data_IF_093309342372
#
_entry.id   IF_093309342372
#
_cell.length_a   1.000
_cell.length_b   1.000
_cell.length_c   1.000
_cell.angle_alpha   90.00
_cell.angle_beta   90.00
_cell.angle_gamma   90.00
#
_symmetry.space_group_name_H-M   'P 1'
#
loop_
_entity.id
_entity.type
_entity.pdbx_description
1 polymer ?
#
# COMPACT_ATOMS: atom_id res chain seq x y z
N UNK A 1 -27.25 -13.08 -19.94
CA UNK A 1 -26.98 -13.74 -19.09
C UNK A 1 -28.04 -13.13 -17.69
N UNK A 2 -28.30 -13.79 -16.72
CA UNK A 2 -29.44 -13.38 -15.76
C UNK A 2 -28.36 -13.61 -14.75
N UNK A 3 -28.50 -11.90 -13.99
CA UNK A 3 -27.86 -11.96 -12.68
C UNK A 3 -28.54 -12.67 -11.73
N UNK A 4 -27.80 -13.39 -10.68
CA UNK A 4 -28.01 -14.32 -9.63
C UNK A 4 -28.78 -15.19 -10.33
N UNK A 5 -29.08 -15.58 -11.14
CA UNK A 5 -29.70 -16.73 -11.91
C UNK A 5 -29.38 -18.18 -11.60
N UNK A 6 -30.26 -19.11 -10.98
CA UNK A 6 -30.12 -20.52 -10.97
C UNK A 6 -29.12 -20.87 -12.41
N UNK A 7 -28.13 -21.88 -12.88
CA UNK A 7 -27.63 -21.99 -13.68
C UNK A 7 -28.82 -22.71 -15.34
N UNK A 8 -29.40 -23.54 -14.89
CA UNK A 8 -30.85 -23.91 -15.93
C UNK A 8 -31.28 -23.11 -16.73
N UNK A 9 -31.19 -21.46 -16.36
CA UNK A 9 -32.36 -20.48 -16.82
C UNK A 9 -30.96 -19.75 -17.41
N UNK A 10 -29.27 -19.29 -17.62
CA UNK A 10 -28.50 -18.85 -17.97
C UNK A 10 -27.64 -19.64 -18.95
N UNK A 11 -27.17 -19.19 -19.84
CA UNK A 11 -26.04 -19.27 -20.67
C UNK A 11 -24.73 -19.41 -20.02
N UNK A 12 -24.53 -18.68 -19.24
CA UNK A 12 -23.51 -18.65 -18.35
C UNK A 12 -23.89 -19.82 -16.97
N UNK A 13 -22.98 -19.81 -16.35
CA UNK A 13 -22.88 -20.17 -14.89
C UNK A 13 -22.07 -18.83 -14.32
N UNK A 14 -22.43 -18.05 -13.22
CA UNK A 14 -22.48 -17.32 -12.52
C UNK A 14 -22.14 -17.21 -11.02
N UNK A 15 -20.65 -16.63 -10.41
CA UNK A 15 -20.99 -16.31 -8.85
C UNK A 15 -20.27 -14.80 -8.83
N UNK A 16 -20.82 -14.48 -7.05
CA UNK A 16 -20.75 -13.66 -6.96
C UNK A 16 -19.53 -13.55 -5.52
N UNK A 17 -18.55 -12.40 -5.86
CA UNK A 17 -17.33 -12.41 -4.96
C UNK A 17 -16.83 -13.53 -4.64
N UNK A 18 -16.68 -14.70 -5.31
CA UNK A 18 -15.68 -15.77 -5.03
C UNK A 18 -14.38 -15.40 -4.16
N UNK A 19 -13.92 -15.71 -3.69
CA UNK A 19 -12.32 -15.87 -3.65
C UNK A 19 -11.86 -16.49 -4.49
N UNK A 20 -9.94 -16.58 -5.22
CA UNK A 20 -9.63 -16.51 -5.79
C UNK A 20 -9.72 -18.05 -5.85
N UNK A 21 -9.56 -18.85 -4.67
CA UNK A 21 -9.69 -20.51 -4.11
C UNK A 21 -10.91 -20.70 -4.37
N UNK A 22 -12.10 -20.16 -4.40
CA UNK A 22 -13.24 -20.12 -4.25
C UNK A 22 -13.65 -20.30 -5.96
N UNK A 23 -13.05 -19.56 -6.84
CA UNK A 23 -13.17 -19.54 -7.98
C UNK A 23 -12.64 -20.42 -8.87
N UNK A 24 -11.80 -20.72 -8.47
CA UNK A 24 -10.81 -22.16 -8.98
C UNK A 24 -11.69 -23.39 -9.07
N UNK A 25 -12.27 -23.54 -7.62
CA UNK A 25 -12.96 -24.73 -6.76
C UNK A 25 -14.16 -24.54 -7.66
N UNK A 26 -14.67 -23.49 -8.09
CA UNK A 26 -16.43 -23.72 -9.16
C UNK A 26 -15.93 -24.09 -10.37
N UNK A 27 -14.57 -23.36 -11.31
CA UNK A 27 -14.05 -23.19 -12.69
C UNK A 27 -13.83 -25.65 -12.53
N UNK A 28 -13.14 -25.73 -11.58
CA UNK A 28 -12.79 -27.44 -11.62
C UNK A 28 -14.23 -28.36 -11.58
N UNK A 29 -15.46 -27.89 -11.22
CA UNK A 29 -16.63 -28.42 -11.17
C UNK A 29 -16.81 -28.56 -13.21
N UNK A 30 -17.34 -29.45 -13.68
CA UNK A 30 -17.31 -30.09 -14.54
C UNK A 30 -18.57 -29.47 -15.12
N UNK A 31 -18.99 -28.40 -15.65
CA UNK A 31 -19.92 -27.56 -15.86
C UNK A 31 -19.80 -27.26 -17.82
N UNK A 32 -21.11 -27.49 -18.69
CA UNK A 32 -21.13 -27.45 -20.01
C UNK A 32 -21.11 -25.53 -20.57
N UNK A 33 -21.21 -24.56 -19.27
CA UNK A 33 -20.92 -23.88 -19.33
C UNK A 33 -19.96 -22.67 -19.23
N UNK A 34 -19.87 -21.80 -19.94
CA UNK A 34 -18.82 -20.76 -19.26
C UNK A 34 -19.08 -19.94 -17.55
N UNK A 35 -17.70 -20.08 -16.97
CA UNK A 35 -18.20 -19.35 -15.52
C UNK A 35 -17.85 -17.65 -15.85
N UNK A 36 -18.66 -17.35 -14.90
CA UNK A 36 -17.98 -16.00 -14.92
C UNK A 36 -18.15 -15.50 -13.81
N UNK A 37 -17.24 -14.97 -12.62
CA UNK A 37 -17.85 -13.92 -11.78
C UNK A 37 -18.35 -12.43 -12.02
N UNK A 38 -19.78 -12.48 -11.82
CA UNK A 38 -20.54 -11.50 -12.15
C UNK A 38 -20.40 -9.96 -11.32
N UNK A 39 -19.51 -10.19 -10.15
CA UNK A 39 -19.54 -9.27 -9.69
C UNK A 39 -18.06 -10.01 -9.14
N UNK A 40 -16.59 -9.09 -8.46
CA UNK A 40 -15.79 -9.32 -7.70
C UNK A 40 -15.08 -8.44 -7.76
N UNK A 41 -13.90 -8.64 -6.58
CA UNK A 41 -12.73 -7.45 -6.21
C UNK A 41 -13.48 -5.96 -5.91
N UNK A 42 -14.18 -5.83 -4.84
CA UNK A 42 -15.00 -4.57 -4.75
C UNK A 42 -14.24 -3.83 -4.21
N UNK A 43 -14.39 -2.31 -4.98
CA UNK A 43 -13.45 -1.33 -5.16
C UNK A 43 -13.70 -0.65 -4.05
N UNK A 44 -14.23 -0.77 -3.13
CA UNK A 44 -14.62 0.51 -1.97
C UNK A 44 -13.18 0.97 -0.89
N UNK A 45 -12.97 2.10 -0.62
CA UNK A 45 -11.58 2.50 -0.25
C UNK A 45 -10.75 2.10 -0.14
N UNK A 46 -10.22 1.96 0.68
CA UNK A 46 -8.37 1.47 0.30
C UNK A 46 -8.83 -0.47 0.40
N UNK A 47 -8.82 -1.02 -1.00
CA UNK A 47 -8.96 -2.36 -1.18
C UNK A 47 -8.59 -3.05 -2.51
N UNK A 48 -9.06 -3.90 -2.97
CA UNK A 48 -8.17 -4.46 -4.41
C UNK A 48 -6.96 -4.88 -3.74
N UNK A 49 -7.07 -5.90 -3.02
CA UNK A 49 -5.96 -6.50 -2.30
C UNK A 49 -6.02 -7.77 -2.94
N UNK A 50 -4.80 -8.67 -3.65
CA UNK A 50 -5.41 -9.71 -3.89
C UNK A 50 -5.97 -9.76 -5.61
N UNK A 51 -5.51 -8.89 -6.35
CA UNK A 51 -6.16 -8.76 -7.33
C UNK A 51 -5.50 -9.69 -8.68
N UNK A 52 -4.24 -9.82 -8.33
CA UNK A 52 -3.61 -10.62 -9.37
C UNK A 52 -4.07 -12.37 -9.28
N UNK A 53 -4.15 -12.34 -7.81
CA UNK A 53 -4.74 -14.11 -7.62
C UNK A 53 -5.65 -14.33 -8.58
N UNK A 54 -6.72 -13.59 -8.78
CA UNK A 54 -7.49 -13.75 -9.62
C UNK A 54 -7.40 -14.07 -11.06
N UNK A 55 -6.46 -13.19 -11.61
CA UNK A 55 -6.37 -13.51 -12.71
C UNK A 55 -5.19 -14.30 -13.46
N UNK A 56 -4.11 -14.80 -12.02
CA UNK A 56 -3.86 -16.15 -12.20
C UNK A 56 -4.46 -17.59 -12.23
N UNK A 57 -5.93 -17.36 -11.65
CA UNK A 57 -6.87 -18.18 -11.80
C UNK A 57 -7.21 -17.93 -13.10
N UNK A 58 -7.96 -17.13 -13.48
CA UNK A 58 -8.55 -16.73 -14.99
C UNK A 58 -8.04 -16.71 -15.85
N UNK A 59 -6.36 -16.77 -16.10
CA UNK A 59 -5.35 -17.30 -17.05
C UNK A 59 -5.08 -18.73 -16.87
N UNK A 60 -5.78 -19.16 -15.80
CA UNK A 60 -5.13 -20.90 -15.71
C UNK A 60 -6.08 -21.47 -16.36
N UNK A 61 -7.56 -21.09 -16.55
CA UNK A 61 -8.53 -22.09 -16.65
C UNK A 61 -9.68 -21.21 -17.66
N UNK A 62 -9.69 -21.98 -18.53
CA UNK A 62 -10.15 -21.88 -20.16
C UNK A 62 -12.01 -21.82 -20.37
N UNK A 63 -12.21 -22.20 -18.92
CA UNK A 63 -13.70 -22.09 -18.83
C UNK A 63 -14.01 -21.41 -18.09
N UNK A 64 -13.60 -20.17 -17.74
CA UNK A 64 -13.56 -19.08 -16.82
C UNK A 64 -13.93 -17.86 -17.99
N UNK A 65 -15.15 -17.36 -18.30
CA UNK A 65 -15.00 -16.27 -19.38
C UNK A 65 -14.62 -15.22 -19.13
N UNK A 66 -14.42 -14.73 -17.68
CA UNK A 66 -14.16 -13.52 -16.92
C UNK A 66 -15.13 -13.06 -16.12
N UNK A 67 -14.86 -11.76 -15.76
CA UNK A 67 -15.00 -11.37 -14.15
C UNK A 67 -15.60 -9.93 -14.21
N UNK A 68 -16.12 -9.19 -13.81
CA UNK A 68 -16.79 -7.84 -13.60
C UNK A 68 -16.17 -6.96 -12.50
N UNK A 69 -15.15 -6.38 -12.46
CA UNK A 69 -15.17 -5.63 -10.66
C UNK A 69 -16.42 -4.47 -10.30
N UNK A 70 -16.48 -4.35 -9.28
CA UNK A 70 -17.54 -4.10 -8.64
C UNK A 70 -16.62 -2.66 -8.15
N UNK A 71 -17.19 -1.35 -8.36
CA UNK A 71 -17.66 -0.97 -9.28
C UNK A 71 -16.20 0.06 -10.09
N UNK A 72 -16.46 0.69 -11.37
CA UNK A 72 -15.72 2.05 -11.77
C UNK A 72 -15.74 2.91 -11.64
N UNK A 73 -16.76 3.80 -10.88
CA UNK A 73 -16.29 4.88 -10.35
C UNK A 73 -17.45 5.30 -8.48
N UNK A 74 -16.56 5.98 -8.33
CA UNK A 74 -17.57 6.33 -6.71
C UNK A 74 -18.57 6.91 -7.21
N UNK A 75 -19.66 6.83 -6.82
CA UNK A 75 -21.25 7.30 -6.94
C UNK A 75 -21.34 8.43 -5.63
N UNK A 76 -20.28 9.13 -5.01
CA UNK A 76 -20.34 10.34 -3.99
C UNK A 76 -21.10 11.45 -5.29
N UNK A 77 -21.49 12.92 -4.42
CA UNK A 77 -22.53 13.69 -4.89
C UNK A 77 -21.74 14.56 -4.70
N UNK A 78 -21.11 15.82 -4.96
CA UNK A 78 -20.42 17.44 -4.69
C UNK A 78 -21.66 18.03 -4.15
N UNK A 79 -20.92 17.85 -2.37
CA UNK A 79 -21.57 19.21 -1.73
C UNK A 79 -20.86 19.97 -1.26
N UNK A 80 -21.48 21.46 -0.63
CA UNK A 80 -20.72 22.49 -0.52
C UNK A 80 -21.07 22.73 0.88
N UNK A 81 -20.42 22.77 1.74
CA UNK A 81 -20.98 23.26 3.49
C UNK A 81 -19.79 24.10 3.55
N UNK A 82 -20.12 24.56 4.83
CA UNK A 82 -19.32 26.03 5.36
C UNK A 82 -18.01 26.51 4.83
N UNK A 83 -18.53 26.81 3.32
CA UNK A 83 -17.09 27.08 2.39
C UNK A 83 -16.37 25.64 1.70
N UNK A 84 -16.40 24.66 2.31
CA UNK A 84 -15.62 23.58 1.77
C UNK A 84 -16.23 22.63 1.14
N UNK A 85 -16.10 22.03 -0.04
CA UNK A 85 -15.77 21.11 -1.03
C UNK A 85 -16.05 19.83 -1.02
N UNK A 86 -16.73 18.57 -0.67
CA UNK A 86 -16.34 17.66 -0.70
C UNK A 86 -17.58 16.52 -1.84
N UNK A 87 -17.16 15.16 -0.87
CA UNK A 87 -18.30 13.74 -1.68
C UNK A 87 -18.69 13.52 -1.11
N UNK A 88 -20.43 13.90 -0.95
CA UNK A 88 -20.83 13.02 0.12
C UNK A 88 -21.57 11.69 -0.27
N UNK A 89 -21.86 11.33 0.92
CA UNK A 89 -22.42 9.57 0.46
C UNK A 89 -23.59 9.38 1.54
N UNK A 90 -24.29 8.15 1.90
CA UNK A 90 -25.10 8.30 2.43
C UNK A 90 -25.33 8.79 3.71
N UNK A 91 -26.66 9.21 4.39
CA UNK A 91 -26.76 9.99 5.29
C UNK A 91 -26.16 11.98 5.21
N UNK A 92 -25.65 12.50 4.25
CA UNK A 92 -24.79 13.68 4.30
C UNK A 92 -26.14 14.20 3.84
N UNK A 93 -27.51 14.06 3.36
CA UNK A 93 -28.29 14.89 2.96
C UNK A 93 -29.54 14.74 3.89
N UNK A 94 -29.27 14.16 5.15
CA UNK A 94 -30.02 13.77 6.22
C UNK A 94 -30.85 12.38 5.77
N UNK A 95 -30.64 12.02 5.08
CA UNK A 95 -31.55 10.74 4.13
C UNK A 95 -31.27 9.41 5.48
N UNK A 96 -32.71 8.94 5.63
CA UNK A 96 -32.94 7.63 6.23
C UNK A 96 -33.88 6.58 6.00
N UNK A 97 -33.78 5.26 5.77
CA UNK A 97 -32.26 4.91 6.26
C UNK A 97 -31.01 4.95 5.16
N UNK A 98 -30.11 5.02 5.20
CA UNK A 98 -28.66 4.62 4.54
C UNK A 98 -27.81 3.58 4.49
N UNK A 99 -27.02 3.64 3.75
CA UNK A 99 -25.96 2.45 3.73
C UNK A 99 -24.51 3.27 3.79
N UNK A 100 -24.59 4.34 4.42
CA UNK A 100 -23.27 4.77 4.83
C UNK A 100 -22.28 5.28 3.12
N UNK A 101 -21.09 4.75 3.00
CA UNK A 101 -20.29 4.89 1.89
C UNK A 101 -20.43 3.81 1.13
N UNK A 102 -21.31 2.35 1.15
CA UNK A 102 -21.24 1.82 0.29
C UNK A 102 -21.25 1.94 -1.07
N UNK A 103 -21.89 3.36 -1.14
CA UNK A 103 -21.96 3.83 -2.94
C UNK A 103 -20.73 4.46 -3.46
N UNK A 104 -19.36 4.41 -2.59
CA UNK A 104 -17.56 4.69 -2.82
C UNK A 104 -17.19 3.61 -2.94
N UNK A 105 -16.96 3.05 -3.87
CA UNK A 105 -16.91 1.95 -4.34
C UNK A 105 -16.39 1.78 -5.81
N UNK A 106 -15.48 2.62 -6.22
CA UNK A 106 -15.18 3.05 -8.07
C UNK A 106 -13.59 2.55 -7.95
N UNK A 107 -13.13 2.54 -8.76
CA UNK A 107 -11.91 2.67 -9.16
C UNK A 107 -11.27 3.81 -9.14
N UNK A 108 -12.06 5.11 -9.71
CA UNK A 108 -12.27 6.08 -9.99
C UNK A 108 -12.90 6.98 -9.10
N UNK A 109 -12.11 8.27 -8.76
CA UNK A 109 -13.66 8.80 -7.77
C UNK A 109 -14.63 9.92 -8.48
N UNK A 110 -15.79 10.36 -8.32
CA UNK A 110 -16.69 10.81 -8.80
C UNK A 110 -16.44 11.63 -10.01
N UNK A 111 -14.81 12.32 -9.60
CA UNK A 111 -14.50 13.93 -10.65
C UNK A 111 -13.45 12.43 -11.49
N UNK A 112 -13.50 10.80 -11.65
CA UNK A 112 -12.96 10.61 -12.33
C UNK A 112 -10.87 10.34 -12.38
N UNK A 113 -11.00 11.05 -10.93
CA UNK A 113 -9.31 10.84 -10.33
C UNK A 113 -9.01 9.13 -10.53
N UNK A 114 -8.15 8.90 -10.75
CA UNK A 114 -7.67 7.22 -10.53
C UNK A 114 -7.46 7.37 -8.72
N UNK A 115 -8.21 6.11 -8.67
CA UNK A 115 -7.31 5.70 -7.00
C UNK A 115 -6.27 4.89 -7.15
N UNK A 116 -5.47 4.31 -6.06
CA UNK A 116 -3.98 3.72 -6.23
C UNK A 116 -4.75 2.46 -6.77
N UNK A 117 -5.83 1.25 -6.42
CA UNK A 117 -6.18 0.20 -7.20
C UNK A 117 -6.33 0.36 -8.29
N UNK A 118 -6.64 1.50 -9.25
CA UNK A 118 -7.19 1.78 -10.26
C UNK A 118 -5.70 1.37 -11.31
N UNK A 119 -4.38 1.79 -10.58
CA UNK A 119 -3.44 1.04 -11.50
C UNK A 119 -2.79 -0.27 -11.06
N UNK A 120 -3.18 -0.59 -10.22
CA UNK A 120 -3.10 -2.11 -10.05
C UNK A 120 -3.92 -3.09 -11.15
N UNK A 121 -5.06 -2.72 -11.55
CA UNK A 121 -6.21 -3.24 -11.96
C UNK A 121 -5.35 -2.91 -13.76
N UNK A 122 -5.10 -1.71 -14.04
CA UNK A 122 -4.18 -1.72 -15.27
C UNK A 122 -3.13 -2.19 -15.14
N UNK A 123 -1.95 -2.35 -14.43
CA UNK A 123 -1.41 -3.58 -14.60
C UNK A 123 -1.91 -5.64 -14.42
N UNK A 124 -2.51 -5.51 -14.23
CA UNK A 124 -3.20 -6.89 -14.42
C UNK A 124 -3.83 -7.14 -15.83
N UNK A 125 -4.50 -6.15 -15.94
CA UNK A 125 -5.30 -6.27 -17.28
C UNK A 125 -4.41 -6.06 -18.72
N UNK A 126 -3.61 -5.52 -18.34
CA UNK A 126 -2.47 -5.16 -19.57
C UNK A 126 -2.93 -6.29 -20.41
N UNK A 127 -2.37 -6.02 -22.12
CA UNK A 127 -3.05 -6.83 -22.87
C UNK A 127 -1.69 -7.87 -23.06
N UNK A 128 0.07 -7.29 -22.78
CA UNK A 128 0.66 -8.53 -22.57
C UNK A 128 1.58 -8.60 -21.52
N UNK A 129 1.88 -9.77 -21.04
CA UNK A 129 2.68 -10.50 -20.62
C UNK A 129 4.10 -10.34 -20.72
N UNK A 130 4.78 -9.47 -19.61
CA UNK A 130 6.06 -9.95 -19.86
C UNK A 130 7.13 -11.23 -18.71
N UNK A 131 7.87 -12.18 -19.35
CA UNK A 131 8.23 -12.82 -18.52
C UNK A 131 9.90 -12.96 -18.73
N UNK A 132 10.86 -13.27 -17.60
CA UNK A 132 12.15 -13.28 -17.84
C UNK A 132 12.50 -14.72 -17.56
N UNK A 133 13.43 -15.08 -18.55
CA UNK A 133 13.50 -16.79 -18.13
C UNK A 133 15.19 -17.06 -17.55
N UNK A 134 15.90 -17.66 -16.71
CA UNK A 134 16.77 -18.12 -16.37
C UNK A 134 18.14 -17.95 -16.82
N UNK A 135 17.67 -18.11 -18.45
CA UNK A 135 19.46 -16.77 -19.19
C UNK A 135 19.14 -15.43 -19.51
N UNK A 136 17.81 -14.96 -18.84
CA UNK A 136 17.82 -13.52 -19.56
C UNK A 136 16.80 -12.54 -20.28
N UNK A 137 16.21 -14.20 -21.04
CA UNK A 137 15.67 -13.69 -22.44
C UNK A 137 14.39 -13.07 -21.72
N UNK A 138 13.60 -12.28 -22.41
CA UNK A 138 12.03 -11.56 -22.20
C UNK A 138 11.22 -12.34 -23.06
N UNK A 139 10.41 -12.89 -22.24
CA UNK A 139 9.23 -13.80 -23.22
C UNK A 139 7.65 -12.74 -23.20
N UNK A 140 7.43 -12.38 -24.29
CA UNK A 140 6.05 -11.69 -24.59
C UNK A 140 4.79 -13.05 -24.66
N UNK A 141 4.02 -12.84 -23.75
CA UNK A 141 2.30 -13.42 -23.65
C UNK A 141 1.39 -12.07 -24.62
N UNK A 142 0.87 -12.75 -25.41
CA UNK A 142 -0.19 -11.45 -25.99
C UNK A 142 -1.30 -12.45 -25.09
N UNK A 143 -2.31 -11.55 -24.26
CA UNK A 143 -3.53 -11.49 -23.75
C UNK A 143 -4.74 -11.26 -24.46
N UNK A 144 -4.08 -10.62 -25.44
CA UNK A 144 -5.64 -9.54 -25.93
C UNK A 144 -5.62 -10.68 -27.17
N UNK A 145 -6.96 -11.04 -27.57
CA UNK A 145 -7.83 -12.02 -28.16
C UNK A 145 -7.91 -11.48 -30.18
N UNK A 146 -7.37 -10.01 -30.11
CA UNK A 146 -7.85 -8.98 -31.29
C UNK A 146 -6.79 -8.40 -31.91
N UNK A 147 -5.71 -8.21 -31.08
CA UNK A 147 -4.71 -7.24 -31.47
C UNK A 147 -3.57 -7.98 -31.54
N UNK A 148 -2.81 -7.66 -32.27
CA UNK A 148 -1.66 -8.55 -33.12
C UNK A 148 0.05 -7.59 -31.85
N UNK A 149 0.82 -8.50 -31.36
CA UNK A 149 2.09 -7.45 -30.40
C UNK A 149 2.51 -6.87 -31.56
N UNK A 150 2.54 -7.11 -32.55
CA UNK A 150 3.58 -6.00 -33.91
C UNK A 150 3.02 -4.83 -33.81
N UNK A 151 1.43 -4.93 -32.90
CA UNK A 151 0.99 -2.81 -33.32
C UNK A 151 1.48 -2.87 -32.10
N UNK A 152 2.86 -3.05 -31.39
CA UNK A 152 3.12 -2.52 -30.22
C UNK A 152 4.85 -1.94 -30.31
N UNK A 153 5.36 -0.94 -30.17
CA UNK A 153 7.05 -0.93 -29.59
C UNK A 153 7.07 -1.16 -28.41
N UNK A 154 8.33 -2.41 -28.49
CA UNK A 154 9.11 -2.98 -27.24
C UNK A 154 10.03 -2.37 -26.92
N UNK A 155 10.04 -1.67 -25.89
CA UNK A 155 11.34 -0.81 -25.46
C UNK A 155 11.91 -1.53 -24.31
N UNK A 156 13.37 -1.39 -23.91
CA UNK A 156 13.43 -1.84 -22.69
C UNK A 156 14.56 -0.68 -22.41
N UNK A 157 14.65 -0.72 -20.86
CA UNK A 157 15.60 0.39 -20.43
C UNK A 157 16.02 -0.25 -18.92
N UNK A 158 17.75 0.05 -18.68
CA UNK A 158 18.09 -0.79 -17.51
C UNK A 158 18.36 0.60 -16.60
N UNK A 159 18.00 0.72 -15.72
CA UNK A 159 17.94 1.90 -14.73
C UNK A 159 19.24 0.88 -13.13
N UNK A 160 20.05 1.70 -12.71
CA UNK A 160 20.67 1.11 -11.34
C UNK A 160 20.64 2.39 -10.40
N UNK A 161 20.26 1.79 -9.54
CA UNK A 161 20.07 2.59 -7.84
C UNK A 161 20.83 1.97 -7.22
N UNK A 162 22.33 2.56 -7.07
CA UNK A 162 23.67 2.02 -5.74
C UNK A 162 23.93 0.82 -6.38
N UNK A 163 23.42 0.02 -5.90
CA UNK A 163 23.87 -1.19 -6.03
C UNK A 163 22.60 -2.32 -6.73
N UNK A 164 21.68 -1.95 -6.54
CA UNK A 164 20.51 -2.79 -7.63
C UNK A 164 20.48 -1.63 -9.17
N UNK A 165 19.93 -2.65 -9.55
CA UNK A 165 20.02 -2.29 -11.27
C UNK A 165 18.25 -3.59 -11.57
N UNK A 166 17.85 -2.51 -11.97
CA UNK A 166 16.34 -3.16 -12.60
C UNK A 166 16.36 -2.75 -13.97
N UNK A 167 15.72 -3.88 -14.80
CA UNK A 167 15.53 -3.36 -16.37
C UNK A 167 14.12 -3.43 -16.40
N UNK A 168 13.10 -2.11 -17.00
CA UNK A 168 11.83 -1.68 -17.13
C UNK A 168 12.03 -2.22 -18.48
N UNK A 169 10.66 -2.71 -18.77
CA UNK A 169 9.90 -3.25 -20.00
C UNK A 169 8.71 -2.38 -20.30
N UNK A 170 8.62 -2.13 -21.51
CA UNK A 170 7.37 -1.25 -22.16
C UNK A 170 7.01 -1.45 -23.21
N UNK A 171 5.65 -1.92 -23.99
CA UNK A 171 4.92 -2.03 -24.83
C UNK A 171 3.77 -0.63 -24.72
N UNK A 172 4.37 -0.05 -26.21
CA UNK A 172 3.95 1.67 -26.44
C UNK A 172 3.20 1.48 -27.90
N UNK A 173 1.68 2.53 -28.31
CA UNK A 173 0.67 2.13 -29.16
C UNK A 173 2.61 2.69 -30.14
N UNK A 174 2.54 2.11 -31.38
CA UNK A 174 3.01 2.40 -32.86
C UNK A 174 2.19 3.45 -33.47
N UNK A 175 0.75 3.49 -32.88
CA UNK A 175 0.07 5.00 -33.97
C UNK A 175 -1.44 5.40 -33.07
N UNK A 176 -1.93 6.46 -33.29
CA UNK A 176 -2.86 6.74 -32.55
C UNK A 176 -4.66 5.64 -32.93
N UNK A 177 -4.69 5.84 -31.18
CA UNK A 177 -6.25 4.91 -31.86
C UNK A 177 -6.88 5.55 -31.04
N UNK A 178 -8.71 5.14 -31.06
CA UNK A 178 -9.70 6.06 -30.54
C UNK A 178 -9.65 6.43 -29.09
N UNK A 179 -8.75 5.77 -28.66
CA UNK A 179 -9.01 5.73 -26.76
C UNK A 179 -7.68 6.34 -26.28
N UNK A 180 -6.22 6.42 -27.18
CA UNK A 180 -5.11 6.75 -26.64
C UNK A 180 -4.06 7.30 -28.27
N UNK A 181 -3.29 8.05 -27.72
CA UNK A 181 -2.47 8.20 -28.18
C UNK A 181 -1.19 7.89 -28.64
N UNK A 182 -0.47 7.66 -29.92
CA UNK A 182 1.00 7.06 -30.31
C UNK A 182 1.47 7.24 -28.75
N UNK A 183 2.70 6.40 -28.66
CA UNK A 183 3.60 5.86 -27.31
C UNK A 183 2.77 5.93 -26.12
N UNK A 184 1.52 5.76 -25.98
CA UNK A 184 0.67 5.04 -25.02
C UNK A 184 1.40 3.97 -24.72
N UNK A 185 1.74 3.79 -22.99
CA UNK A 185 1.87 2.61 -22.43
C UNK A 185 0.57 1.49 -22.23
N UNK A 186 1.07 0.59 -23.12
CA UNK A 186 -0.38 -0.35 -22.98
C UNK A 186 -0.22 -1.39 -21.86
N UNK A 187 1.27 -2.19 -22.00
CA UNK A 187 2.01 -2.73 -20.60
C UNK A 187 3.23 -2.36 -20.54
N UNK A 188 3.55 -2.82 -19.08
CA UNK A 188 4.91 -2.68 -18.68
C UNK A 188 5.43 -3.24 -17.62
N UNK A 189 6.58 -3.93 -17.13
CA UNK A 189 6.92 -4.75 -16.37
C UNK A 189 8.80 -3.77 -15.58
N UNK A 190 8.60 -4.32 -14.54
CA UNK A 190 9.83 -4.52 -14.37
C UNK A 190 10.58 -5.74 -13.48
N UNK A 191 11.77 -6.05 -13.96
CA UNK A 191 12.87 -7.36 -13.40
C UNK A 191 14.14 -6.62 -12.75
N UNK A 192 14.07 -6.71 -11.35
CA UNK A 192 15.18 -7.24 -10.71
C UNK A 192 16.64 -8.05 -11.45
N UNK A 193 17.34 -6.70 -11.71
CA UNK A 193 18.47 -7.65 -12.30
C UNK A 193 19.58 -8.38 -11.38
N UNK A 194 20.12 -6.93 -10.75
CA UNK A 194 20.95 -7.29 -9.37
C UNK A 194 19.98 -6.64 -8.06
N UNK A 195 19.59 -7.57 -6.89
CA UNK A 195 18.94 -6.88 -5.53
C UNK A 195 19.86 -5.92 -4.95
N UNK A 196 19.18 -5.36 -4.23
CA UNK A 196 19.71 -4.05 -3.56
C UNK A 196 20.37 -4.93 -2.66
N UNK A 197 21.52 -4.47 -2.36
CA UNK A 197 22.69 -4.60 -1.15
C UNK A 197 22.22 -3.71 0.10
N UNK A 198 21.53 -4.69 0.94
CA UNK A 198 21.52 -3.42 2.36
C UNK A 198 22.93 -3.64 3.08
N UNK A 199 22.79 -2.39 3.64
CA UNK A 199 24.20 -2.12 4.72
C UNK A 199 24.68 -3.67 5.87
N UNK A 200 25.51 -3.76 6.30
CA UNK A 200 25.55 -4.57 7.14
C UNK A 200 25.18 -4.02 8.70
N UNK A 201 25.04 -4.36 9.65
CA UNK A 201 24.97 -3.74 11.26
C UNK A 201 26.42 -3.67 11.60
N UNK A 202 26.27 -1.99 11.94
CA UNK A 202 27.61 -1.10 12.07
C UNK A 202 28.07 -2.19 13.41
N UNK A 203 29.40 -2.71 13.77
CA UNK A 203 30.55 -2.57 14.65
C UNK A 203 29.78 -1.92 15.79
N UNK A 204 29.44 -2.45 16.82
CA UNK A 204 28.72 -1.22 18.20
C UNK A 204 29.99 -0.83 18.79
N UNK A 205 30.19 0.41 18.48
CA UNK A 205 31.50 1.31 18.97
C UNK A 205 30.59 2.87 18.86
N UNK A 206 30.30 2.93 20.21
CA UNK A 206 29.27 4.32 20.97
C UNK A 206 30.86 4.83 21.24
N UNK A 207 30.73 6.38 19.62
CA UNK A 207 32.22 7.18 20.20
C UNK A 207 30.99 8.28 20.18
N UNK A 208 29.75 8.76 20.20
CA UNK A 208 28.61 9.24 19.70
C UNK A 208 28.45 10.55 21.42
N UNK A 209 28.18 11.35 21.33
CA UNK A 209 27.68 12.41 22.24
C UNK A 209 26.49 12.61 22.14
N UNK A 210 25.40 12.06 21.54
CA UNK A 210 24.29 12.73 21.04
C UNK A 210 23.37 12.93 22.23
N UNK A 211 22.81 13.97 22.43
CA UNK A 211 21.80 14.45 22.92
C UNK A 211 20.23 14.07 23.18
N UNK A 212 20.22 12.65 23.96
CA UNK A 212 18.86 11.33 23.78
C UNK A 212 18.43 11.48 24.77
N UNK A 213 17.33 11.13 25.23
CA UNK A 213 16.87 10.54 26.16
C UNK A 213 15.92 9.40 26.08
N UNK A 214 15.73 8.05 26.19
CA UNK A 214 15.01 7.18 26.39
C UNK A 214 14.64 6.57 27.01
N UNK A 215 13.20 6.18 27.05
CA UNK A 215 12.72 5.99 28.05
C UNK A 215 11.65 4.45 27.59
N UNK A 216 12.42 3.44 28.75
CA UNK A 216 12.19 1.87 28.41
C UNK A 216 12.17 1.79 27.01
N UNK A 217 11.20 1.31 26.14
CA UNK A 217 11.45 0.63 24.38
C UNK A 217 11.56 2.47 23.71
N UNK A 218 11.08 3.50 24.23
CA UNK A 218 10.74 4.78 23.39
C UNK A 218 12.11 5.76 23.82
N UNK A 219 12.80 6.09 22.13
CA UNK A 219 13.44 7.37 21.97
C UNK A 219 12.26 8.64 22.82
N UNK A 220 12.69 9.19 23.42
CA UNK A 220 11.39 10.51 23.99
C UNK A 220 11.81 11.84 23.39
N UNK A 221 13.59 12.23 23.42
CA UNK A 221 14.10 13.08 23.07
C UNK A 221 15.29 12.61 22.17
N UNK A 222 15.38 13.85 21.13
CA UNK A 222 16.86 13.54 20.26
C UNK A 222 17.02 15.47 20.06
N UNK A 223 18.21 15.70 19.96
CA UNK A 223 19.04 17.16 20.26
C UNK A 223 19.78 16.90 18.62
N UNK A 224 19.74 17.66 18.13
CA UNK A 224 20.34 17.35 16.78
C UNK A 224 20.67 19.11 16.48
N UNK A 225 22.54 19.72 16.65
CA UNK A 225 22.76 20.87 16.40
C UNK A 225 21.82 22.24 17.10
N UNK A 226 21.81 21.29 18.94
CA UNK A 226 21.24 22.24 19.68
C UNK A 226 19.31 22.12 19.91
N UNK A 227 18.77 21.79 19.03
CA UNK A 227 17.11 22.00 18.30
C UNK A 227 16.74 20.51 18.74
N UNK A 228 15.16 20.24 19.48
CA UNK A 228 14.69 19.01 19.37
C UNK A 228 14.24 18.02 18.07
N UNK A 229 14.73 17.78 17.39
CA UNK A 229 14.19 17.06 16.28
C UNK A 229 12.46 15.82 16.76
N UNK A 230 12.57 15.64 17.61
CA UNK A 230 10.99 14.99 17.57
C UNK A 230 9.93 15.44 18.21
N UNK A 231 9.22 15.90 18.39
CA UNK A 231 7.38 15.97 18.22
C UNK A 231 6.73 15.26 18.82
N UNK A 232 7.12 13.43 19.14
CA UNK A 232 6.64 12.52 19.88
C UNK A 232 7.52 11.58 19.96
N UNK A 233 7.62 10.33 20.49
CA UNK A 233 8.70 9.29 20.76
C UNK A 233 8.65 8.49 19.72
N UNK A 234 10.11 8.15 19.95
CA UNK A 234 9.88 6.89 18.44
C UNK A 234 9.36 5.84 19.76
N UNK A 235 8.63 5.26 19.48
CA UNK A 235 7.85 4.09 20.33
C UNK A 235 7.54 2.61 19.17
N UNK A 236 7.74 1.30 20.16
CA UNK A 236 6.78 0.09 19.31
C UNK A 236 5.70 1.12 19.07
N UNK A 237 4.95 0.45 18.07
CA UNK A 237 3.87 0.42 17.45
C UNK A 237 3.00 -0.33 16.47
N UNK A 238 2.04 -1.43 16.80
CA UNK A 238 1.94 -2.23 16.12
C UNK A 238 0.38 -2.12 15.37
N UNK A 239 -0.30 -1.34 16.46
CA UNK A 239 -1.88 -0.96 15.68
C UNK A 239 -1.81 -0.12 14.25
N UNK A 240 -2.76 -0.41 13.43
CA UNK A 240 -3.08 0.65 12.49
C UNK A 240 -4.68 0.95 12.04
N UNK A 241 -4.98 2.00 11.78
CA UNK A 241 -6.74 1.83 11.88
C UNK A 241 -7.12 1.12 10.42
N UNK A 242 -8.20 0.88 10.74
CA UNK A 242 -9.43 -0.20 9.63
C UNK A 242 -9.16 0.55 8.28
N UNK A 243 -9.11 -0.60 6.81
CA UNK A 243 -10.20 -0.04 5.82
C UNK A 243 -11.17 -0.32 5.99
N UNK A 244 -11.73 -0.01 4.84
CA UNK A 244 -13.69 -0.44 4.72
C UNK A 244 -13.40 -2.09 4.69
N UNK A 245 -13.09 -2.86 4.62
CA UNK A 245 -12.83 -3.86 4.26
C UNK A 245 -12.66 -5.07 5.68
N UNK A 246 -11.54 -4.44 6.34
CA UNK A 246 -11.36 -4.56 7.89
C UNK A 246 -12.17 -4.63 8.54
N UNK A 247 -13.04 -3.30 8.76
CA UNK A 247 -13.90 -2.92 9.57
C UNK A 247 -15.14 -3.89 9.59
N UNK A 248 -15.81 -4.20 8.12
CA UNK A 248 -16.49 -5.32 7.48
C UNK A 248 -16.39 -6.88 8.44
N UNK A 249 -14.60 -6.92 8.41
CA UNK A 249 -14.27 -8.24 8.46
C UNK A 249 -14.31 -8.21 10.17
N UNK A 250 -14.70 -7.16 11.31
CA UNK A 250 -14.05 -7.27 12.49
C UNK A 250 -12.40 -7.64 13.12
N UNK A 251 -11.92 -6.37 11.77
CA UNK A 251 -10.52 -6.39 12.27
C UNK A 251 -10.06 -6.17 13.43
N UNK A 252 -10.44 -4.58 13.86
CA UNK A 252 -10.28 -4.44 15.34
C UNK A 252 -10.55 -4.64 16.40
N UNK A 253 -11.30 -5.53 16.40
CA UNK A 253 -11.98 -6.29 17.52
C UNK A 253 -10.96 -7.60 17.42
N UNK A 254 -10.80 -8.06 16.39
CA UNK A 254 -10.06 -10.04 16.59
C UNK A 254 -8.53 -9.03 16.83
N UNK A 255 -7.82 -8.01 16.53
CA UNK A 255 -6.38 -7.45 16.72
C UNK A 255 -6.52 -6.10 17.64
N UNK A 256 -7.33 -5.99 18.79
CA UNK A 256 -7.25 -5.34 19.65
C UNK A 256 -6.20 -5.37 21.06
N UNK A 257 -5.92 -6.36 21.02
CA UNK A 257 -4.48 -6.74 21.63
C UNK A 257 -3.17 -5.69 21.39
N UNK A 258 -3.82 -5.55 20.02
CA UNK A 258 -2.12 -5.05 19.60
C UNK A 258 -2.35 -2.91 19.71
N UNK A 259 -3.30 -2.76 20.50
CA UNK A 259 -3.41 -1.31 20.87
C UNK A 259 -2.10 -1.28 21.74
N UNK A 260 -1.99 -2.30 22.62
CA UNK A 260 -1.14 -2.28 23.49
C UNK A 260 0.32 -3.43 22.97
N UNK A 261 1.32 -2.96 23.08
CA UNK A 261 2.48 -3.61 22.57
C UNK A 261 3.17 -4.58 23.69
N UNK A 262 3.58 -5.65 23.62
CA UNK A 262 3.86 -6.44 24.70
C UNK A 262 4.91 -7.24 24.23
N UNK A 263 5.71 -7.91 25.11
CA UNK A 263 7.02 -8.72 24.36
C UNK A 263 7.99 -8.03 23.24
N UNK A 264 8.00 -7.01 22.95
CA UNK A 264 9.06 -5.76 22.66
C UNK A 264 10.54 -5.60 23.12
N UNK A 265 11.22 -5.77 22.63
CA UNK A 265 12.64 -4.70 23.33
C UNK A 265 13.52 -4.06 22.03
N UNK A 266 13.30 -3.39 22.56
CA UNK A 266 14.31 -2.17 21.29
C UNK A 266 15.60 -1.75 21.85
N UNK A 267 16.54 -1.54 20.94
CA UNK A 267 17.87 -0.87 21.46
C UNK A 267 18.40 0.15 20.44
N UNK A 268 18.65 1.25 21.03
CA UNK A 268 19.38 2.27 20.89
C UNK A 268 20.68 2.81 20.55
N UNK A 269 21.11 2.18 19.32
CA UNK A 269 23.21 2.28 19.67
C UNK A 269 23.48 3.83 18.95
N UNK A 270 23.71 4.54 19.57
CA UNK A 270 24.39 5.95 19.00
C UNK A 270 25.79 5.64 18.56
N UNK A 271 25.70 6.17 16.88
CA UNK A 271 26.56 5.84 16.00
C UNK A 271 27.64 7.24 16.27
N UNK A 272 27.06 8.35 16.15
CA UNK A 272 27.75 9.71 16.21
C UNK A 272 26.49 10.72 16.76
N UNK A 273 26.55 12.03 16.89
CA UNK A 273 25.47 12.75 17.09
C UNK A 273 24.38 12.79 16.37
N UNK A 274 24.18 12.54 15.26
CA UNK A 274 23.25 12.88 14.11
C UNK A 274 22.69 11.52 13.45
N UNK A 275 23.34 10.26 14.08
CA UNK A 275 23.17 8.54 13.51
C UNK A 275 22.67 7.93 14.74
N UNK A 276 21.80 7.22 15.13
CA UNK A 276 21.03 6.29 15.69
C UNK A 276 20.63 5.06 14.69
N UNK A 277 21.27 3.65 15.16
CA UNK A 277 21.20 2.23 14.60
C UNK A 277 19.96 1.81 15.66
N UNK A 278 18.66 2.08 15.22
CA UNK A 278 17.46 1.00 15.83
C UNK A 278 17.16 -0.24 15.73
N UNK A 279 17.26 -1.14 16.90
CA UNK A 279 16.91 -2.34 16.30
C UNK A 279 15.97 -3.16 17.44
N UNK A 280 14.81 -3.51 16.56
CA UNK A 280 13.77 -4.22 17.21
C UNK A 280 13.22 -5.34 17.36
N UNK A 281 13.18 -5.95 18.52
CA UNK A 281 13.01 -7.29 18.77
C UNK A 281 11.54 -7.64 19.21
N UNK A 282 10.18 -8.42 18.32
CA UNK A 282 9.22 -8.83 19.07
C UNK A 282 9.36 -10.44 19.20
N UNK A 283 9.09 -10.81 19.99
CA UNK A 283 9.36 -12.45 20.80
C UNK A 283 8.03 -13.12 21.63
N UNK A 284 7.10 -13.51 21.19
CA UNK A 284 6.03 -13.53 21.37
C UNK A 284 5.85 -14.45 22.86
N UNK A 285 5.70 -13.72 24.24
CA UNK A 285 5.51 -14.93 25.64
C UNK A 285 4.34 -16.02 25.97
N UNK A 286 3.19 -15.91 25.19
CA UNK A 286 2.59 -16.53 24.83
C UNK A 286 2.12 -17.65 23.52
N UNK A 287 1.67 -18.42 23.18
CA UNK A 287 0.46 -18.98 21.76
C UNK A 287 -0.61 -18.20 22.00
N UNK A 288 -1.12 -18.56 20.97
CA UNK A 288 -2.57 -18.11 20.45
C UNK A 288 -2.99 -16.79 20.22
N UNK A 289 -1.57 -16.11 20.33
CA UNK A 289 -1.65 -14.59 19.48
C UNK A 289 -2.22 -14.38 18.17
N UNK A 290 -3.29 -13.36 18.41
CA UNK A 290 -3.88 -13.32 17.27
C UNK A 290 -2.72 -12.57 15.85
N UNK A 291 -3.41 -12.06 14.92
CA UNK A 291 -2.50 -11.52 13.39
C UNK A 291 -1.81 -9.99 14.01
N UNK A 292 -1.34 -9.72 13.55
CA UNK A 292 -0.73 -8.58 13.94
C UNK A 292 -1.56 -7.65 12.72
N UNK A 293 -1.86 -6.26 13.59
CA UNK A 293 -2.04 -5.24 11.94
C UNK A 293 -1.15 -4.59 11.57
N UNK A 294 -0.09 -4.50 12.03
CA UNK A 294 1.49 -4.35 11.58
C UNK A 294 2.70 -4.26 12.02
N UNK A 295 4.07 -4.79 12.36
CA UNK A 295 5.53 -4.94 12.69
C UNK A 295 6.28 -3.71 12.63
N UNK A 296 5.97 -2.79 13.80
CA UNK A 296 6.98 -1.41 13.48
C UNK A 296 6.78 -0.23 14.68
N UNK A 297 7.53 0.38 14.43
CA UNK A 297 7.51 1.95 15.01
C UNK A 297 6.77 3.04 14.70
N UNK A 298 6.04 4.12 15.51
CA UNK A 298 6.08 5.70 15.41
C UNK A 298 6.78 6.24 16.09
N UNK A 299 6.72 7.42 14.98
CA UNK A 299 7.23 8.82 15.70
C UNK A 299 6.84 9.66 15.42
N UNK A 300 6.64 11.11 15.87
CA UNK A 300 6.30 12.52 15.73
C UNK A 300 7.56 13.64 14.99
N UNK A 301 7.59 14.14 13.47
CA UNK A 301 7.96 14.99 13.42
C UNK A 301 7.37 16.13 13.49
N UNK A 302 8.25 17.75 13.75
CA UNK A 302 7.87 18.83 13.26
C UNK A 302 6.79 18.96 12.07
N UNK A 303 5.89 19.78 12.17
CA UNK A 303 4.85 20.19 10.96
C UNK A 303 5.94 20.80 9.59
N UNK A 304 6.83 20.87 9.82
CA UNK A 304 7.28 21.47 8.62
C UNK A 304 8.37 20.39 7.46
N UNK A 305 8.12 19.39 8.17
CA UNK A 305 9.05 18.62 7.49
C UNK A 305 7.67 17.73 6.09
N UNK A 306 7.77 18.78 5.27
CA UNK A 306 6.83 18.18 3.69
C UNK A 306 7.42 17.39 2.92
N UNK A 307 8.31 17.49 2.97
CA UNK A 307 9.60 17.07 1.83
C UNK A 307 10.10 15.45 1.99
N UNK A 308 9.43 14.64 1.12
CA UNK A 308 9.21 13.57 0.98
C UNK A 308 10.33 12.95 -0.75
N UNK A 309 11.86 12.13 0.06
CA UNK A 309 12.31 11.66 -0.85
C UNK A 309 12.49 10.40 -0.67
N UNK A 310 12.30 9.28 -1.31
CA UNK A 310 12.58 7.98 -1.15
C UNK A 310 12.53 6.86 -2.53
N UNK A 311 13.35 5.41 -1.60
CA UNK A 311 13.80 4.87 -2.63
C UNK A 311 12.51 3.24 -2.55
N UNK A 312 11.82 2.75 -3.11
CA UNK A 312 11.00 1.63 -2.77
C UNK A 312 9.77 1.75 -4.23
N UNK A 313 8.99 1.09 -3.60
CA UNK A 313 8.13 0.80 -4.77
C UNK A 313 6.65 2.18 -5.00
N UNK A 314 6.19 2.68 -5.81
CA UNK A 314 5.74 4.24 -5.95
C UNK A 314 5.63 4.55 -7.42
N UNK A 315 5.14 5.58 -7.73
CA UNK A 315 4.56 6.72 -6.76
C UNK A 315 3.23 6.13 -5.95
N UNK A 316 2.30 5.95 -6.26
CA UNK A 316 1.25 5.53 -5.24
C UNK A 316 1.30 4.53 -4.31
N UNK A 317 0.48 4.71 -3.63
CA UNK A 317 0.07 3.88 -2.04
C UNK A 317 0.00 2.99 -2.79
N UNK A 318 0.92 1.62 -2.15
CA UNK A 318 0.75 0.02 -2.10
C UNK A 318 1.22 -0.90 -1.20
N UNK A 319 0.07 -1.93 -0.84
CA UNK A 319 0.57 -2.38 0.34
C UNK A 319 0.85 -4.00 -0.06
N UNK A 320 1.32 -4.87 0.70
CA UNK A 320 1.99 -6.56 0.70
C UNK A 320 1.28 -7.27 -0.98
N UNK A 321 -0.06 -7.15 -0.36
CA UNK A 321 -1.25 -7.75 -1.86
C UNK A 321 -1.88 -6.58 -2.59
N UNK A 322 -1.33 -5.65 -2.97
CA UNK A 322 -1.59 -4.46 -3.99
C UNK A 322 0.08 -3.85 -4.46
N UNK A 323 0.47 -4.34 -4.82
CA UNK A 323 1.80 -3.68 -5.01
C UNK A 323 2.19 -4.14 -6.31
N UNK A 324 1.82 -4.69 -7.42
CA UNK A 324 2.31 -5.24 -8.69
C UNK A 324 2.88 -3.69 -9.50
N UNK A 325 1.87 -3.14 -9.75
CA UNK A 325 2.08 -1.73 -10.55
C UNK A 325 2.92 -1.02 -9.75
N UNK A 326 3.48 -0.77 -8.92
CA UNK A 326 3.86 0.09 -8.09
C UNK A 326 5.91 -0.28 -8.47
N UNK A 327 5.91 0.27 -8.95
CA UNK A 327 7.72 0.00 -9.58
C UNK A 327 8.96 0.46 -8.48
N UNK A 328 10.02 -0.11 -8.43
CA UNK A 328 11.01 0.49 -7.79
C UNK A 328 11.52 1.32 -8.45
N UNK A 329 11.68 2.49 -7.83
CA UNK A 329 12.33 3.92 -7.94
C UNK A 329 12.88 4.97 -7.01
N UNK A 330 13.05 6.17 -7.04
CA UNK A 330 13.54 6.72 -6.34
C UNK A 330 11.70 8.33 -6.87
N UNK A 331 11.65 8.48 -6.08
CA UNK A 331 10.63 9.19 -5.75
C UNK A 331 10.64 10.73 -5.19
N UNK A 332 10.27 11.69 -5.55
CA UNK A 332 10.01 12.78 -4.72
C UNK A 332 8.92 13.77 -5.04
N UNK A 333 8.48 14.05 -3.31
CA UNK A 333 7.36 14.69 -3.73
C UNK A 333 6.89 15.26 -2.23
N UNK A 334 5.62 16.03 -2.29
CA UNK A 334 5.48 16.61 -1.19
C UNK A 334 4.54 15.68 -0.20
N UNK A 335 4.62 16.01 0.87
CA UNK A 335 3.93 15.00 1.81
C UNK A 335 2.07 14.92 1.75
N UNK A 336 1.56 16.10 1.18
CA UNK A 336 0.17 15.63 0.38
C UNK A 336 0.04 14.86 -0.96
N UNK A 337 0.78 15.12 -1.71
CA UNK A 337 0.72 13.76 -2.70
C UNK A 337 1.42 12.41 -2.24
N UNK A 338 2.45 12.11 -1.20
CA UNK A 338 2.32 11.00 -0.59
C UNK A 338 1.47 10.43 0.04
N UNK A 339 0.07 11.27 0.84
CA UNK A 339 -1.26 11.07 1.43
C UNK A 339 -1.94 10.80 0.40
N UNK A 340 -2.84 9.53 0.32
CA UNK A 340 -3.69 9.38 -0.70
C UNK A 340 -5.35 9.45 0.57
N UNK A 341 -5.76 10.58 -0.10
CA UNK A 341 -7.05 10.73 0.61
C UNK A 341 -8.11 10.21 -0.25
N UNK A 342 -8.83 9.12 1.33
CA UNK A 342 -10.32 8.74 0.82
C UNK A 342 -11.22 9.60 0.87
N UNK A 343 -12.43 9.13 0.44
CA UNK A 343 -13.60 10.11 0.60
C UNK A 343 -14.50 9.75 2.42
N UNK A 344 -13.92 8.57 2.51
CA UNK A 344 -14.07 7.63 4.04
C UNK A 344 -12.76 7.61 4.60
N UNK A 345 -12.17 8.47 5.65
CA UNK A 345 -11.19 8.42 5.81
C UNK A 345 -10.73 6.93 6.48
N UNK A 346 -9.63 6.26 6.40
CA UNK A 346 -8.96 4.94 6.66
C UNK A 346 -7.83 4.93 6.64
N UNK A 347 -7.43 3.78 7.18
CA UNK A 347 -5.93 3.47 6.96
C UNK A 347 -5.68 3.49 5.69
N UNK A 348 -4.17 4.58 4.68
CA UNK A 348 -3.54 5.20 3.42
C UNK A 348 -2.42 5.03 3.82
N UNK A 349 -2.03 5.45 2.48
CA UNK A 349 -0.10 5.70 1.95
C UNK A 349 0.67 4.99 2.47
N UNK A 350 0.59 3.72 2.49
CA UNK A 350 1.89 2.78 2.73
C UNK A 350 2.80 2.70 1.35
N UNK A 351 3.59 2.72 1.26
CA UNK A 351 4.94 2.31 0.43
C UNK A 351 5.86 1.39 0.82
N UNK A 352 5.14 0.00 0.17
CA UNK A 352 6.36 -1.14 0.56
C UNK A 352 7.65 -1.08 -0.52
N UNK A 353 8.74 -2.12 0.34
CA UNK A 353 10.14 -2.72 -0.66
C UNK A 353 10.71 -1.33 -0.46
N UNK A 354 10.78 -0.33 0.99
CA UNK A 354 11.65 1.27 0.89
C UNK A 354 12.81 0.50 1.51
N UNK A 355 13.81 0.79 0.62
CA UNK A 355 14.99 0.40 1.18
C UNK A 355 15.79 1.82 1.56
N UNK A 356 15.64 3.06 1.21
CA UNK A 356 15.82 4.66 2.13
C UNK A 356 14.63 5.96 2.32
N UNK A 357 14.48 6.29 3.21
CA UNK A 357 13.10 7.23 3.08
C UNK A 357 13.88 8.73 3.86
N UNK A 358 13.68 9.67 3.14
CA UNK A 358 14.14 11.05 3.38
C UNK A 358 12.99 12.25 3.43
N UNK A 359 12.75 12.50 4.93
CA UNK A 359 11.51 13.79 5.15
C UNK A 359 12.60 15.16 5.88
N UNK A 360 12.17 15.81 5.20
CA UNK A 360 12.54 17.40 5.94
C UNK A 360 11.66 18.64 5.32
N UNK A 361 11.78 19.85 6.22
CA UNK A 361 11.57 20.99 5.39
C UNK A 361 11.59 21.42 4.23
N UNK A 362 10.28 22.34 3.42
CA UNK A 362 10.37 22.46 1.80
C UNK A 362 11.60 23.62 1.67
N UNK A 363 11.97 24.19 2.31
CA UNK A 363 12.99 25.51 1.93
C UNK A 363 13.91 25.72 3.50
N UNK A 364 15.26 24.80 3.88
CA UNK A 364 15.60 25.22 4.68
C UNK A 364 17.24 24.59 3.96
N UNK A 365 17.62 25.48 4.54
CA UNK A 365 19.28 25.06 3.84
C UNK A 365 20.27 25.00 5.66
N UNK A 366 19.42 25.40 6.21
CA UNK A 366 19.77 25.31 7.84
C UNK A 366 19.04 23.93 8.90
N UNK A 367 17.82 23.55 8.53
CA UNK A 367 16.98 22.89 9.06
C UNK A 367 17.72 21.05 8.85
N UNK A 368 18.28 20.34 9.50
CA UNK A 368 18.58 18.86 9.23
C UNK A 368 17.25 17.93 8.56
N UNK A 369 17.32 17.16 7.38
CA UNK A 369 16.19 16.18 6.76
C UNK A 369 16.61 14.62 7.89
N UNK A 370 15.49 14.01 7.90
CA UNK A 370 15.55 12.97 8.53
C UNK A 370 15.97 11.87 7.36
N UNK A 371 16.92 11.15 7.21
CA UNK A 371 16.71 9.96 6.46
C UNK A 371 16.93 8.57 7.12
N UNK A 372 16.14 8.00 6.68
CA UNK A 372 16.00 6.24 7.43
C UNK A 372 16.36 5.61 6.38
N UNK A 373 17.05 4.46 6.93
CA UNK A 373 18.02 3.20 6.22
C UNK A 373 17.77 1.89 6.96
N UNK A 374 17.11 1.08 5.89
CA UNK A 374 16.71 0.20 6.61
C UNK A 374 17.75 -1.22 6.53
N UNK A 375 18.03 -2.14 7.33
CA UNK A 375 19.18 -3.74 6.52
C UNK A 375 18.18 -4.56 6.24
N UNK A 376 17.05 -4.49 5.81
CA UNK A 376 16.17 -4.87 5.12
C UNK A 376 15.29 -4.12 4.40
N UNK A 377 13.88 -4.30 3.67
CA UNK A 377 13.01 -3.95 3.04
C UNK A 377 12.31 -3.30 4.39
N UNK A 378 11.78 -2.00 4.16
CA UNK A 378 10.78 -1.48 4.79
C UNK A 378 9.24 -0.91 4.40
N UNK A 379 8.12 -0.99 5.25
CA UNK A 379 7.09 -0.48 4.81
C UNK A 379 7.12 1.15 5.60
N UNK A 380 6.48 2.07 4.91
CA UNK A 380 6.73 3.46 5.41
C UNK A 380 5.29 4.31 4.91
N UNK A 381 4.83 4.97 5.94
CA UNK A 381 3.66 5.91 6.15
C UNK A 381 4.16 7.20 6.42
N UNK A 382 3.37 8.19 5.85
CA UNK A 382 3.41 9.80 6.78
C UNK A 382 2.37 10.09 6.38
N UNK A 383 1.83 11.20 7.62
CA UNK A 383 0.50 11.67 7.51
C UNK A 383 0.99 12.97 8.29
N UNK A 384 0.31 14.28 8.13
CA UNK A 384 0.39 15.59 9.02
C UNK A 384 -0.91 15.08 10.11
N UNK A 385 -1.34 14.10 10.36
CA UNK A 385 -2.59 13.54 11.73
C UNK A 385 -1.84 12.80 11.96
N UNK A 386 -2.39 12.02 13.51
CA UNK A 386 -2.59 10.65 13.92
C UNK A 386 -3.41 9.49 13.70
N UNK A 387 -2.64 8.44 13.93
CA UNK A 387 -3.45 7.44 13.67
C UNK A 387 -5.03 7.57 14.57
N UNK A 388 -4.98 7.82 15.63
CA UNK A 388 -6.03 8.12 16.44
C UNK A 388 -7.10 8.70 16.04
N UNK A 389 -7.05 10.10 15.01
CA UNK A 389 -7.82 10.82 14.22
C UNK A 389 -8.11 10.10 13.02
N UNK A 390 -7.68 9.04 13.25
CA UNK A 390 -8.29 8.63 11.96
C UNK A 390 -9.49 7.19 12.44
N UNK A 391 -8.66 6.57 14.09
CA UNK A 391 -9.84 5.40 15.04
C UNK A 391 -10.62 6.03 15.08
N UNK A 392 -10.61 7.84 15.14
CA UNK A 392 -11.97 8.16 15.35
C UNK A 392 -13.36 8.17 14.79
N UNK A 393 -13.04 7.69 13.30
CA UNK A 393 -13.79 7.54 12.42
C UNK A 393 -14.40 8.51 11.41
N UNK A 394 -13.90 9.93 11.40
CA UNK A 394 -14.37 10.37 10.77
C UNK A 394 -15.11 10.51 9.31
N UNK A 395 -16.17 10.88 9.24
CA UNK A 395 -17.05 10.73 8.10
C UNK A 395 -16.29 11.10 6.86
N UNK A 396 -15.96 12.62 6.70
CA UNK A 396 -15.08 13.25 5.78
C UNK A 396 -13.35 13.84 5.76
N UNK A 397 -12.48 13.78 4.82
CA UNK A 397 -11.15 14.38 5.34
C UNK A 397 -11.19 15.70 5.96
N UNK A 398 -12.14 16.28 5.85
CA UNK A 398 -12.12 17.92 6.48
C UNK A 398 -11.92 18.02 8.01
N UNK A 399 -12.60 16.38 8.78
CA UNK A 399 -13.29 16.43 10.16
C UNK A 399 -11.54 15.94 10.77
N UNK A 400 -10.42 15.61 10.02
CA UNK A 400 -9.59 15.17 10.50
C UNK A 400 -8.43 16.69 10.67
N UNK A 401 -8.24 16.82 12.14
CA UNK A 401 -7.53 17.80 12.36
C UNK A 401 -5.67 17.50 11.95
N UNK A 402 -5.41 18.30 11.23
CA UNK A 402 -4.10 18.54 10.05
C UNK A 402 -2.98 19.19 11.30
N UNK A 403 -1.86 19.36 10.76
CA UNK A 403 -0.45 20.12 10.39
C UNK A 403 -0.22 20.62 11.83
N UNK A 404 -0.18 19.54 12.81
CA UNK A 404 0.52 19.54 13.87
C UNK A 404 1.46 19.19 14.66
N UNK A 405 1.77 18.37 13.87
CA UNK A 405 2.95 17.44 13.48
C UNK A 405 2.89 16.43 12.46
N UNK A 406 3.89 15.80 12.06
CA UNK A 406 3.98 14.75 10.70
C UNK A 406 4.44 13.64 11.39
N UNK A 407 3.32 12.53 11.66
CA UNK A 407 2.90 11.13 12.33
C UNK A 407 3.80 10.57 10.90
N UNK A 408 4.62 9.55 11.29
CA UNK A 408 5.96 8.84 10.86
C UNK A 408 5.96 7.38 11.30
N UNK A 409 5.40 6.00 10.67
CA UNK A 409 5.30 4.82 10.93
C UNK A 409 6.82 4.17 10.02
N UNK A 410 7.36 3.33 10.81
CA UNK A 410 8.74 2.75 10.28
C UNK A 410 8.85 1.60 10.30
N UNK A 411 8.03 0.56 9.26
CA UNK A 411 7.38 -0.72 9.68
C UNK A 411 7.91 -1.62 9.12
N UNK A 412 8.45 -2.85 9.78
CA UNK A 412 9.05 -4.24 8.79
C UNK A 412 8.13 -4.58 7.95
N UNK A 413 6.87 -4.74 8.46
CA UNK A 413 5.72 -5.24 7.92
C UNK A 413 4.25 -4.74 7.84
N UNK A 414 3.56 -4.79 7.31
CA UNK A 414 1.94 -4.18 7.63
C UNK A 414 0.85 -5.36 6.87
N UNK A 415 -0.36 -5.45 7.57
CA UNK A 415 -1.28 -6.25 7.30
C UNK A 415 -1.86 -5.90 5.55
N UNK A 416 -1.98 -7.03 4.36
CA UNK A 416 -2.73 -6.51 3.28
C UNK A 416 -4.43 -5.63 3.92
N UNK A 417 -4.14 -5.06 2.36
CA UNK A 417 -5.99 -4.17 2.43
C UNK A 417 -6.66 -5.38 2.44
N UNK A 418 -6.65 -6.30 1.86
CA UNK A 418 -8.08 -7.24 1.22
C UNK A 418 -8.57 -6.78 -0.18
N UNK A 419 -9.31 -7.65 -1.01
CA UNK A 419 -10.45 -7.66 -1.71
C UNK A 419 -11.32 -8.19 -2.52
N UNK A 420 -11.49 -9.10 -1.58
CA UNK A 420 -12.52 -10.00 -2.17
C UNK A 420 -14.21 -9.11 -1.77
N UNK A 421 -14.47 -8.96 -0.57
CA UNK A 421 -15.47 -8.12 -0.59
C UNK A 421 -15.69 -7.07 0.58
N UNK A 422 -16.36 -6.26 0.54
CA UNK A 422 -16.37 -5.26 2.02
C UNK A 422 -17.87 -6.04 3.29
N UNK A 423 -18.32 -6.77 3.18
CA UNK A 423 -18.95 -7.28 3.84
C UNK A 423 -18.48 -9.00 4.65
N UNK A 424 -17.38 -8.81 4.39
CA UNK A 424 -17.11 -10.16 6.05
C UNK A 424 -15.89 -10.87 5.39
N UNK A 425 -15.27 -11.13 4.24
CA UNK A 425 -14.28 -11.59 3.94
C UNK A 425 -13.08 -11.38 3.85
N UNK A 426 -12.24 -11.80 4.82
CA UNK A 426 -10.64 -11.46 4.95
C UNK A 426 -9.94 -11.61 4.65
N UNK A 427 -8.91 -10.84 4.46
CA UNK A 427 -7.20 -10.59 3.29
C UNK A 427 -6.76 -12.09 3.63
N UNK A 428 -6.20 -12.41 2.45
CA UNK A 428 -5.39 -13.96 2.50
C UNK A 428 -4.57 -13.91 3.26
N UNK A 429 -4.78 -15.16 3.72
CA UNK A 429 -3.63 -15.75 4.56
C UNK A 429 -2.20 -15.06 4.57
N UNK A 430 -1.64 -15.14 3.38
CA UNK A 430 -0.01 -15.23 2.89
C UNK A 430 0.04 -13.71 3.08
N UNK A 431 -1.12 -12.80 3.08
CA UNK A 431 -0.82 -11.04 3.62
C UNK A 431 -0.99 -10.79 4.79
N UNK A 432 -1.26 -12.02 5.75
CA UNK A 432 -1.83 -11.51 7.21
C UNK A 432 -0.06 -11.88 7.65
N UNK A 433 -0.36 -11.01 8.99
CA UNK A 433 0.96 -11.40 10.03
C UNK A 433 0.67 -12.17 11.09
N UNK A 434 1.69 -13.23 11.45
CA UNK A 434 1.39 -14.29 12.38
C UNK A 434 1.92 -13.84 14.03
N UNK A 435 1.06 -13.53 14.49
CA UNK A 435 1.35 -12.77 15.92
C UNK A 435 2.00 -14.22 16.73
N UNK A 436 2.66 -15.15 16.41
CA UNK A 436 2.95 -16.11 17.17
C UNK A 436 4.40 -16.88 16.57
N UNK A 437 4.95 -15.49 15.56
CA UNK A 437 6.22 -15.85 15.09
C UNK A 437 7.22 -14.88 15.94
N UNK A 438 8.20 -14.94 16.05
CA UNK A 438 8.94 -14.05 16.20
C UNK A 438 9.69 -12.74 15.02
N UNK A 439 9.49 -11.68 15.49
CA UNK A 439 9.77 -10.55 14.33
C UNK A 439 11.46 -9.96 14.65
N UNK A 440 12.57 -9.29 13.88
CA UNK A 440 13.35 -8.82 14.28
C UNK A 440 13.57 -7.86 12.99
N UNK A 441 13.88 -6.69 13.17
CA UNK A 441 14.29 -5.86 12.22
C UNK A 441 15.07 -4.63 12.55
N UNK A 442 15.69 -4.00 12.17
CA UNK A 442 16.85 -2.75 12.07
C UNK A 442 16.84 -1.52 10.95
N UNK A 443 16.97 -0.47 11.75
CA UNK A 443 16.71 0.57 10.86
C UNK A 443 17.95 2.07 11.07
N UNK A 444 18.59 2.75 10.32
CA UNK A 444 19.55 3.69 10.77
C UNK A 444 18.59 4.62 10.95
N UNK A 445 18.52 5.90 11.68
CA UNK A 445 18.05 7.18 11.39
C UNK A 445 19.24 8.14 11.66
N UNK A 446 19.13 8.92 10.91
CA UNK A 446 20.45 10.24 10.43
C UNK A 446 19.86 11.20 10.08
N UNK A 447 20.12 12.45 11.02
CA UNK A 447 19.75 13.62 10.67
C UNK A 447 21.07 14.60 10.10
N UNK A 448 20.78 14.25 8.30
CA UNK A 448 21.52 15.21 7.59
C UNK A 448 21.28 16.98 7.01
N UNK A 449 22.38 17.57 7.09
CA UNK A 449 22.41 19.06 6.66
C UNK A 449 22.22 18.58 4.92
N UNK A 450 21.15 19.24 4.85
CA UNK A 450 21.20 19.52 3.36
C UNK A 450 22.43 19.74 2.67
N UNK A 451 22.89 18.91 1.29
CA UNK A 451 24.12 19.29 0.58
C UNK A 451 24.10 20.51 -0.20
#
# INVERSE_FOLDING_TARGET
PFYDCHPRYSALHDIGYPSPDALKAEAEKETEKPLIAREYAHAMGNSMGNFQEYWDVIYADSSIAGAAIWDWVDQGIAKKENGVEYWAYGGDFGDQPNDENFNINGLVDPARKPHPHYYEVQYVYQPLTFKRDTYGKIHIINRDSFTDPSEYDITCDTVTFGSERVLNVYARLKTDKPWAGKGFIVAREQFVLNPYEFPSLPAKKTDGKAQVSIDGNSLTSWIVDGHEVLQGPLEPYFWKPENDNQRAAHFAERTAEWKEVKDVTVNYTIIDDHTILVEMDYLPSTADRPIIPKVGMRMRLPASYTQISYYGRGPWENYPDRKRSAFLGIYDMPLSEYETEYIRPQDNSNRCDVRWFEIGPQSSTLSPRLRIEGFQPLCIRAWDYGEMDLDAAPRHPQDIPRGRFVNLNIDLNIHGVGGIDTWGQRTLPQYTIDGNRPYHYAFMLNFCRPK
#
